data_IF_694751657340
#
_entry.id   IF_694751657340
#
_cell.length_a   1.000
_cell.length_b   1.000
_cell.length_c   1.000
_cell.angle_alpha   90.00
_cell.angle_beta   90.00
_cell.angle_gamma   90.00
#
_symmetry.space_group_name_H-M   'P 1'
#
loop_
_entity.id
_entity.type
_entity.pdbx_description
1 polymer ?
#
# COMPACT_ATOMS: atom_id res chain seq x y z
N UNK A 1 8.69 3.08 -12.93
CA UNK A 1 6.92 3.49 -13.65
C UNK A 1 7.45 3.85 -14.88
N UNK A 2 6.43 3.22 -15.81
CA UNK A 2 6.73 3.18 -17.06
C UNK A 2 5.14 3.86 -17.78
N UNK A 3 5.01 5.20 -18.47
CA UNK A 3 3.59 5.55 -18.74
C UNK A 3 2.91 4.37 -19.95
N UNK A 4 1.95 4.62 -19.40
CA UNK A 4 1.05 3.62 -20.32
C UNK A 4 -0.28 4.47 -21.07
N UNK A 5 -0.07 4.37 -22.48
CA UNK A 5 -1.00 5.06 -23.11
C UNK A 5 -2.17 3.77 -23.02
N UNK A 6 -3.28 3.43 -22.37
CA UNK A 6 -4.22 2.97 -22.60
C UNK A 6 -5.19 3.91 -23.61
N UNK A 7 -5.75 2.64 -24.59
CA UNK A 7 -6.71 2.71 -26.05
C UNK A 7 -8.07 2.39 -25.67
N UNK A 8 -8.46 2.36 -25.04
CA UNK A 8 -10.27 2.57 -24.40
C UNK A 8 -10.91 3.22 -25.75
N UNK A 9 -11.93 2.39 -25.83
CA UNK A 9 -13.41 3.46 -25.95
C UNK A 9 -13.58 4.36 -25.43
N UNK A 10 -14.51 5.65 -25.52
CA UNK A 10 -14.65 6.73 -24.73
C UNK A 10 -16.12 6.22 -24.12
N UNK A 11 -16.15 5.82 -23.31
CA UNK A 11 -17.66 5.84 -22.31
C UNK A 11 -18.62 7.33 -22.60
N UNK A 12 -19.04 7.97 -23.49
CA UNK A 12 -19.78 9.19 -23.45
C UNK A 12 -21.03 9.24 -22.26
N UNK A 13 -21.44 8.28 -22.09
CA UNK A 13 -22.74 7.89 -21.23
C UNK A 13 -22.07 8.25 -19.84
N UNK A 14 -21.02 7.55 -19.13
CA UNK A 14 -20.46 8.29 -18.15
C UNK A 14 -19.61 9.13 -17.97
N UNK A 15 -19.41 10.04 -19.04
CA UNK A 15 -19.00 11.48 -19.25
C UNK A 15 -19.99 12.49 -19.01
N UNK A 16 -21.59 11.89 -19.72
CA UNK A 16 -22.53 12.84 -19.73
C UNK A 16 -22.98 13.24 -18.01
N UNK A 17 -23.07 11.98 -17.26
CA UNK A 17 -22.85 12.23 -15.60
C UNK A 17 -22.29 13.02 -15.10
N UNK A 18 -20.86 13.58 -15.47
CA UNK A 18 -19.93 14.10 -14.85
C UNK A 18 -20.48 15.88 -14.48
N UNK A 19 -21.01 16.19 -13.52
CA UNK A 19 -21.30 17.53 -13.54
C UNK A 19 -19.71 18.05 -12.22
N UNK A 20 -19.53 18.43 -13.39
CA UNK A 20 -17.54 19.20 -13.23
C UNK A 20 -17.68 20.25 -12.48
N UNK A 21 -18.76 21.38 -12.39
CA UNK A 21 -19.28 22.31 -11.29
C UNK A 21 -19.62 21.92 -10.10
N UNK A 22 -20.15 20.98 -9.90
CA UNK A 22 -20.43 20.31 -8.72
C UNK A 22 -18.53 19.58 -8.04
N UNK A 23 -17.79 18.91 -8.98
CA UNK A 23 -16.63 18.43 -8.68
C UNK A 23 -15.97 20.07 -8.00
N UNK A 24 -15.98 20.74 -8.93
CA UNK A 24 -15.03 22.08 -8.62
C UNK A 24 -15.32 22.68 -7.24
N UNK A 25 -16.75 22.91 -7.23
CA UNK A 25 -17.46 23.74 -6.21
C UNK A 25 -17.27 23.09 -4.09
N UNK A 26 -17.72 21.50 -4.78
CA UNK A 26 -17.75 21.19 -3.93
C UNK A 26 -16.44 20.16 -2.87
N UNK A 27 -15.40 20.16 -4.16
CA UNK A 27 -14.18 19.93 -3.75
C UNK A 27 -14.45 17.78 -3.65
N UNK A 28 -15.49 17.48 -4.70
CA UNK A 28 -15.69 16.09 -4.41
C UNK A 28 -14.85 15.37 -4.95
N UNK A 29 -13.58 15.33 -4.26
CA UNK A 29 -12.29 14.59 -4.74
C UNK A 29 -12.19 12.62 -4.77
N UNK A 30 -14.05 12.25 -4.33
CA UNK A 30 -14.51 10.73 -4.17
C UNK A 30 -14.87 10.93 -5.83
N UNK A 31 -15.89 11.83 -6.20
CA UNK A 31 -16.33 11.39 -7.47
C UNK A 31 -15.24 11.95 -8.36
N UNK A 32 -14.48 12.79 -8.46
CA UNK A 32 -13.04 13.09 -9.18
C UNK A 32 -12.11 11.55 -9.15
N UNK A 33 -12.00 11.02 -8.50
CA UNK A 33 -10.99 9.73 -8.42
C UNK A 33 -11.83 8.56 -9.41
N UNK A 34 -13.50 8.73 -9.30
CA UNK A 34 -13.96 7.51 -9.54
C UNK A 34 -14.01 7.93 -11.38
N UNK A 35 -13.82 8.93 -11.78
CA UNK A 35 -13.90 9.41 -13.24
C UNK A 35 -12.70 9.45 -13.94
N UNK A 36 -11.53 9.79 -13.15
CA UNK A 36 -9.79 9.94 -13.52
C UNK A 36 -9.48 8.61 -14.22
N UNK A 37 -10.23 7.02 -13.85
CA UNK A 37 -10.20 6.02 -14.47
C UNK A 37 -11.24 5.85 -15.47
N UNK A 38 -11.90 6.71 -16.04
CA UNK A 38 -12.28 6.97 -17.31
C UNK A 38 -11.79 7.90 -18.30
N UNK A 39 -11.28 8.81 -17.93
CA UNK A 39 -10.99 9.80 -18.65
C UNK A 39 -9.52 9.51 -19.07
N UNK A 40 -8.59 8.68 -18.25
CA UNK A 40 -7.24 8.34 -18.57
C UNK A 40 -7.15 7.23 -19.44
N UNK A 41 -8.36 6.31 -19.85
CA UNK A 41 -8.55 5.42 -20.56
C UNK A 41 -9.20 5.52 -22.26
N UNK A 42 -9.66 6.96 -22.05
CA UNK A 42 -10.38 7.68 -23.24
C UNK A 42 -8.77 7.71 -24.69
N UNK A 43 -9.36 6.85 -25.67
CA UNK A 43 -8.94 7.02 -27.24
C UNK A 43 -9.71 7.79 -27.91
N UNK A 44 -9.22 9.86 -28.07
CA UNK A 44 -9.94 10.31 -29.46
C UNK A 44 -9.55 10.29 -30.42
N UNK A 45 -8.50 9.58 -31.14
CA UNK A 45 -7.42 9.11 -31.93
C UNK A 45 -8.88 8.19 -33.14
N UNK A 46 -9.71 7.48 -32.16
CA UNK A 46 -10.87 6.22 -33.42
C UNK A 46 -11.89 7.11 -33.26
N UNK A 47 -12.30 7.97 -32.40
CA UNK A 47 -14.15 8.12 -32.39
C UNK A 47 -14.47 9.19 -33.20
N UNK A 48 -13.21 10.27 -33.77
CA UNK A 48 -13.97 11.49 -34.65
C UNK A 48 -13.08 11.50 -35.73
N UNK A 49 -13.74 11.83 -37.23
CA UNK A 49 -12.77 11.73 -38.01
C UNK A 49 -11.69 12.58 -37.94
N UNK A 50 -10.18 12.87 -38.02
CA UNK A 50 -9.36 13.64 -37.51
C UNK A 50 -9.50 14.93 -38.57
N UNK A 51 -10.15 15.14 -39.39
CA UNK A 51 -10.57 16.55 -40.17
C UNK A 51 -11.27 17.76 -39.00
N UNK A 52 -12.18 16.57 -38.32
CA UNK A 52 -12.94 18.04 -37.22
C UNK A 52 -11.86 18.71 -36.17
N UNK A 53 -11.38 17.93 -35.40
CA UNK A 53 -10.26 18.04 -34.30
C UNK A 53 -9.04 18.51 -34.62
N UNK A 54 -8.63 19.91 -33.61
CA UNK A 54 -6.88 20.19 -33.87
C UNK A 54 -6.04 19.00 -33.63
N UNK A 55 -5.28 18.97 -34.52
CA UNK A 55 -4.36 18.31 -34.07
C UNK A 55 -3.36 18.17 -32.67
N UNK A 56 -3.11 19.72 -32.32
CA UNK A 56 -3.06 19.87 -31.27
C UNK A 56 -3.77 19.93 -29.85
N UNK A 57 -5.02 19.62 -30.49
CA UNK A 57 -5.60 19.47 -28.94
C UNK A 57 -5.90 17.91 -29.17
N UNK A 58 -5.51 16.97 -29.80
CA UNK A 58 -5.19 15.49 -29.57
C UNK A 58 -3.97 15.54 -28.89
N UNK A 59 -2.62 16.36 -28.96
CA UNK A 59 -1.69 16.62 -28.27
C UNK A 59 -1.70 16.72 -26.78
N UNK A 60 -2.64 17.98 -26.63
CA UNK A 60 -3.20 18.66 -25.56
C UNK A 60 -3.80 17.24 -24.89
N UNK A 61 -4.58 16.48 -25.01
CA UNK A 61 -5.46 15.98 -24.35
C UNK A 61 -4.34 14.80 -24.04
N UNK A 62 -3.43 14.10 -25.04
CA UNK A 62 -2.60 12.82 -24.67
C UNK A 62 -1.59 13.41 -23.64
N UNK A 63 -1.24 14.81 -23.37
CA UNK A 63 -0.21 15.35 -22.70
C UNK A 63 -1.19 14.98 -21.07
N UNK A 64 -2.51 15.51 -20.78
CA UNK A 64 -3.49 15.54 -19.53
C UNK A 64 -3.55 14.00 -19.30
N UNK A 65 -3.71 12.76 -20.20
CA UNK A 65 -3.79 11.37 -19.49
C UNK A 65 -2.36 10.82 -19.26
N UNK A 66 -1.19 11.25 -19.58
CA UNK A 66 0.10 11.21 -19.45
C UNK A 66 0.47 11.80 -18.03
N UNK A 67 -0.21 12.51 -17.38
CA UNK A 67 0.11 13.70 -16.00
C UNK A 67 -1.03 12.85 -15.39
N UNK A 68 -1.90 12.79 -15.52
CA UNK A 68 -3.36 11.47 -14.93
C UNK A 68 -2.72 10.27 -14.23
N UNK A 69 -1.81 9.52 -15.26
CA UNK A 69 -1.22 8.26 -15.52
C UNK A 69 -0.45 8.71 -14.10
N UNK A 70 0.67 9.53 -14.16
CA UNK A 70 2.03 9.77 -13.32
C UNK A 70 1.22 10.56 -11.55
N UNK A 71 0.28 11.02 -11.76
CA UNK A 71 -0.37 11.91 -10.75
C UNK A 71 -1.22 10.61 -9.89
N UNK A 72 -1.80 9.51 -10.86
CA UNK A 72 -2.17 7.68 -10.15
C UNK A 72 -1.09 7.48 -9.61
N UNK A 73 0.30 7.14 -10.65
CA UNK A 73 1.22 6.53 -9.90
C UNK A 73 1.97 7.15 -8.66
N UNK A 74 1.63 8.55 -8.62
CA UNK A 74 2.28 9.03 -7.30
C UNK A 74 1.59 9.09 -6.02
N UNK A 75 -0.19 9.02 -6.17
CA UNK A 75 -1.00 8.72 -5.22
C UNK A 75 -0.66 6.91 -5.08
N UNK A 76 -0.71 6.10 -5.65
CA UNK A 76 -0.03 4.94 -5.24
C UNK A 76 0.73 4.82 -4.72
N UNK A 77 1.94 5.10 -5.42
CA UNK A 77 3.37 5.37 -4.12
C UNK A 77 3.36 5.48 -2.78
N UNK A 78 2.80 7.04 -2.77
CA UNK A 78 2.46 7.95 -1.85
C UNK A 78 1.65 6.58 -0.14
N UNK A 79 0.93 5.88 -1.00
CA UNK A 79 -0.26 4.84 -0.05
C UNK A 79 0.20 3.61 0.24
N UNK A 80 1.56 3.74 -0.50
CA UNK A 80 2.62 2.48 -0.47
C UNK A 80 3.38 2.92 0.96
N UNK A 81 4.33 4.21 0.60
CA UNK A 81 5.40 4.21 1.68
C UNK A 81 4.48 4.79 3.01
N UNK A 82 2.77 5.56 2.92
CA UNK A 82 2.39 5.40 4.25
C UNK A 82 1.80 3.84 4.89
N UNK A 83 1.70 2.94 4.37
CA UNK A 83 1.37 1.70 4.78
C UNK A 83 3.16 0.70 5.21
N UNK A 84 3.79 1.12 4.54
CA UNK A 84 5.31 0.98 4.95
C UNK A 84 6.01 1.53 6.24
N UNK A 85 5.60 2.49 6.75
CA UNK A 85 6.01 3.52 7.67
C UNK A 85 4.98 3.28 8.90
N UNK A 86 3.23 2.71 8.53
CA UNK A 86 2.86 2.31 9.99
C UNK A 86 3.10 1.06 9.98
N UNK A 87 3.65 0.09 9.46
CA UNK A 87 4.09 -1.40 9.37
C UNK A 87 5.36 -1.30 10.39
N UNK A 88 6.38 -0.23 10.11
CA UNK A 88 7.58 -0.11 10.72
C UNK A 88 7.19 0.25 11.77
N UNK A 89 6.31 1.20 12.24
CA UNK A 89 6.24 1.79 13.77
C UNK A 89 5.31 0.50 14.43
N UNK A 90 4.70 -0.26 14.29
CA UNK A 90 4.27 -1.53 14.55
C UNK A 90 5.09 -2.77 14.72
N UNK A 91 6.14 -2.38 13.99
CA UNK A 91 7.19 -3.19 14.15
C UNK A 91 8.10 -2.52 15.10
N UNK A 92 8.21 -1.74 15.41
CA UNK A 92 8.71 -0.72 16.45
C UNK A 92 8.46 -0.94 17.94
N UNK A 93 6.99 -1.41 17.73
CA UNK A 93 6.40 -1.48 19.00
C UNK A 93 6.70 -3.16 19.49
N UNK A 94 7.24 -3.89 19.01
CA UNK A 94 7.11 -4.96 19.31
C UNK A 94 8.67 -5.23 20.14
N UNK A 95 8.56 -6.38 21.22
CA UNK A 95 9.18 -6.35 22.31
C UNK A 95 10.36 -8.16 21.20
N UNK A 96 11.54 -7.48 21.10
CA UNK A 96 13.05 -8.11 20.73
C UNK A 96 13.13 -9.79 21.26
N UNK A 97 12.72 -9.48 22.59
CA UNK A 97 12.75 -10.65 23.40
C UNK A 97 11.96 -12.03 23.46
N UNK A 98 10.76 -11.42 23.84
CA UNK A 98 9.42 -12.34 23.87
C UNK A 98 8.79 -12.20 22.77
N UNK A 99 8.22 -11.25 21.62
CA UNK A 99 7.59 -11.35 20.32
C UNK A 99 6.26 -10.63 20.58
N UNK A 100 5.89 -10.17 21.22
CA UNK A 100 5.15 -9.54 22.05
C UNK A 100 4.77 -7.97 21.46
N UNK A 101 3.66 -7.61 21.20
CA UNK A 101 3.31 -6.57 20.63
C UNK A 101 2.47 -5.42 21.45
N UNK A 102 2.72 -4.39 21.18
CA UNK A 102 2.66 -2.85 22.71
C UNK A 102 1.42 -2.24 21.61
N UNK A 103 0.75 -1.21 22.26
CA UNK A 103 -0.23 -0.28 21.86
C UNK A 103 1.00 0.91 21.17
N UNK A 104 2.00 1.21 22.38
CA UNK A 104 3.15 2.44 21.86
C UNK A 104 4.66 1.68 22.62
N UNK A 105 5.29 2.57 21.89
CA UNK A 105 6.98 2.43 22.89
C UNK A 105 6.69 2.91 24.32
N UNK A 106 5.83 3.94 25.22
CA UNK A 106 6.05 3.21 26.05
C UNK A 106 5.67 2.06 27.08
N UNK A 107 4.59 1.56 26.59
CA UNK A 107 4.01 0.04 27.05
C UNK A 107 4.95 -0.63 26.94
N UNK A 108 5.83 -0.96 25.50
CA UNK A 108 6.84 -1.84 25.34
C UNK A 108 8.05 -1.27 26.38
N UNK A 109 8.61 -0.36 26.44
CA UNK A 109 9.22 0.22 27.52
C UNK A 109 9.37 -0.48 28.47
N UNK A 110 7.78 0.14 29.13
CA UNK A 110 7.16 -0.71 30.41
C UNK A 110 7.42 -2.04 30.82
N UNK A 111 7.23 -2.81 29.78
CA UNK A 111 7.13 -4.40 29.52
C UNK A 111 9.02 -4.75 29.57
N UNK A 112 9.66 -4.56 28.88
CA UNK A 112 10.92 -4.75 28.67
C UNK A 112 11.71 -4.33 30.21
N UNK A 113 11.02 -2.55 31.15
CA UNK A 113 11.46 -2.88 32.62
C UNK A 113 11.01 -3.53 33.43
N UNK A 114 10.12 -4.78 33.61
CA UNK A 114 9.17 -5.60 34.20
C UNK A 114 9.43 -6.67 33.80
N UNK A 115 9.45 -7.21 32.36
CA UNK A 115 9.70 -8.66 32.60
C UNK A 115 11.53 -9.08 31.86
N UNK A 116 12.51 -7.61 31.27
CA UNK A 116 13.45 -8.32 30.57
C UNK A 116 14.52 -6.88 31.49
N UNK A 117 14.16 -7.11 32.78
CA UNK A 117 15.31 -5.70 33.59
C UNK A 117 16.68 -6.79 33.83
N UNK A 118 17.74 -6.03 33.20
CA UNK A 118 18.51 -6.37 33.31
C UNK A 118 19.27 -7.20 34.97
N UNK A 119 18.73 -6.58 35.85
CA UNK A 119 19.25 -6.87 37.13
C UNK A 119 18.21 -7.98 37.75
N UNK A 120 17.30 -8.50 36.49
CA UNK A 120 16.92 -10.04 37.32
C UNK A 120 17.95 -11.29 36.56
N UNK A 121 19.15 -11.02 35.98
CA UNK A 121 19.96 -11.41 35.31
C UNK A 121 20.93 -12.43 36.53
N UNK A 122 20.98 -12.15 37.65
CA UNK A 122 22.20 -12.16 39.02
C UNK A 122 20.62 -13.71 39.64
N UNK A 123 21.46 -14.48 40.18
CA UNK A 123 21.02 -15.68 40.98
C UNK A 123 19.42 -16.32 41.10
N UNK A 124 19.66 -17.12 39.90
CA UNK A 124 19.24 -18.67 39.85
C UNK A 124 20.12 -19.48 38.78
N UNK A 125 20.30 -20.62 39.48
CA UNK A 125 21.11 -21.35 38.86
C UNK A 125 20.61 -22.70 39.10
N UNK A 126 19.86 -23.61 37.86
CA UNK A 126 19.42 -24.48 37.94
C UNK A 126 20.86 -25.25 38.07
N UNK A 127 21.01 -26.61 39.09
CA UNK A 127 21.83 -27.62 38.80
C UNK A 127 21.25 -28.64 37.54
N UNK A 128 22.46 -28.92 36.50
CA UNK A 128 22.50 -29.42 35.75
C UNK A 128 23.04 -31.02 36.07
N UNK A 129 21.72 -31.90 36.56
CA UNK A 129 21.98 -33.33 37.09
C UNK A 129 22.13 -33.95 35.63
N UNK A 130 23.09 -34.68 35.15
CA UNK A 130 23.96 -35.17 34.28
C UNK A 130 23.14 -36.76 33.82
N UNK A 131 22.29 -36.70 33.04
CA UNK A 131 21.95 -38.01 32.36
C UNK A 131 21.82 -37.99 31.09
N UNK A 132 22.30 -39.27 30.64
CA UNK A 132 23.28 -39.55 29.44
C UNK A 132 21.94 -39.93 28.39
N UNK A 133 22.03 -39.73 26.94
CA UNK A 133 21.43 -40.30 26.40
C UNK A 133 22.08 -41.76 25.81
N UNK A 134 21.38 -42.38 24.78
CA UNK A 134 20.79 -42.45 24.46
C UNK A 134 20.17 -44.50 24.44
N UNK A 135 19.08 -44.47 24.03
CA UNK A 135 18.08 -45.59 23.28
C UNK A 135 17.25 -45.26 22.05
N UNK A 136 17.44 -45.59 21.23
CA UNK A 136 16.42 -45.47 19.84
C UNK A 136 15.78 -46.97 19.21
N UNK A 137 14.50 -47.22 19.53
CA UNK A 137 13.98 -48.12 18.56
C UNK A 137 13.03 -47.86 18.35
N UNK A 138 11.81 -47.81 17.71
CA UNK A 138 10.68 -49.00 17.35
C UNK A 138 10.19 -48.69 16.18
N UNK A 139 10.37 -50.01 15.11
CA UNK A 139 10.57 -50.39 13.82
C UNK A 139 9.10 -51.05 13.63
N UNK A 140 8.75 -50.97 12.56
CA UNK A 140 7.80 -51.56 11.66
C UNK A 140 6.28 -52.07 12.59
N UNK A 141 4.58 -51.85 12.00
CA UNK A 141 3.97 -52.36 10.98
C UNK A 141 3.08 -52.15 10.80
N UNK A 142 2.48 -51.68 9.71
CA UNK A 142 2.80 -51.96 8.18
C UNK A 142 2.72 -50.99 7.41
#
# INVERSE_FOLDING_TARGET
FTFNLYRGRVDWKKLEVVDVDRIVRDQDVELLNIHMDSVSNCNLDSEYDVKILDPNFIKLFRLAQLLIDFLIHCKKYLEHCIKVAHESLKASNKCSLCGKVFMSENYLHGHHSRRHHPSNYIEQKPQMIAHSPPVQVCLDEV
#
